data_IF_291608833176
#
_entry.id   IF_291608833176
#
_cell.length_a   1.000
_cell.length_b   1.000
_cell.length_c   1.000
_cell.angle_alpha   90.00
_cell.angle_beta   90.00
_cell.angle_gamma   90.00
#
_symmetry.space_group_name_H-M   'P 1'
#
loop_
_entity.id
_entity.type
_entity.pdbx_description
1 polymer ?
#
# COMPACT_ATOMS: atom_id res chain seq x y z
N UNK A 1 15.26 7.77 2.34
CA UNK A 1 15.72 6.48 1.92
C UNK A 1 14.60 5.78 0.61
N UNK A 2 14.86 5.31 -0.58
CA UNK A 2 14.14 5.09 -1.45
C UNK A 2 13.08 3.79 -1.04
N UNK A 3 11.67 4.30 -1.19
CA UNK A 3 10.78 3.32 -0.78
C UNK A 3 10.45 2.37 -0.51
N UNK A 4 10.00 1.44 -0.04
CA UNK A 4 10.46 -0.14 -0.38
C UNK A 4 9.07 -0.09 -1.27
N UNK A 5 9.45 -1.83 -1.68
CA UNK A 5 8.17 -2.32 -2.87
C UNK A 5 7.34 -3.22 -1.26
N UNK A 6 5.91 -3.26 -1.80
CA UNK A 6 4.95 -3.76 -0.88
C UNK A 6 3.75 -4.75 -2.11
N UNK A 7 3.50 -5.95 -1.60
CA UNK A 7 2.54 -6.46 -1.94
C UNK A 7 2.44 -6.56 -3.20
N UNK A 8 3.93 -7.43 -3.48
CA UNK A 8 4.29 -7.93 -5.44
C UNK A 8 3.46 -9.59 -5.43
N UNK A 9 2.41 -9.35 -6.74
CA UNK A 9 1.95 -10.06 -7.11
C UNK A 9 2.18 -10.65 -8.58
N UNK A 10 2.52 -12.12 -8.94
CA UNK A 10 2.87 -12.69 -10.20
C UNK A 10 1.39 -12.89 -10.59
N UNK A 11 0.89 -12.22 -11.81
CA UNK A 11 -0.46 -12.22 -12.91
C UNK A 11 -0.46 -14.34 -13.25
N UNK A 12 -1.47 -14.74 -13.33
CA UNK A 12 -1.64 -16.15 -13.27
C UNK A 12 -1.34 -17.03 -14.58
N UNK A 13 -0.76 -15.93 -15.83
CA UNK A 13 0.21 -16.38 -16.87
C UNK A 13 1.47 -16.48 -16.34
N UNK A 14 1.90 -15.41 -15.59
CA UNK A 14 3.21 -15.40 -15.23
C UNK A 14 3.72 -13.98 -15.83
N UNK A 15 3.16 -13.66 -16.87
CA UNK A 15 3.78 -12.23 -18.11
C UNK A 15 3.94 -11.29 -17.24
N UNK A 16 3.29 -10.94 -15.82
CA UNK A 16 3.37 -9.37 -15.48
C UNK A 16 3.54 -9.85 -13.78
N UNK A 17 4.33 -8.82 -13.35
CA UNK A 17 4.29 -8.37 -11.93
C UNK A 17 3.69 -7.31 -11.62
N UNK A 18 2.47 -7.10 -10.64
CA UNK A 18 1.85 -5.97 -10.18
C UNK A 18 2.50 -6.13 -8.74
N UNK A 19 2.15 -4.55 -8.38
CA UNK A 19 3.11 -4.14 -6.69
C UNK A 19 2.78 -2.79 -6.84
N UNK A 20 2.64 -2.38 -5.12
CA UNK A 20 2.49 -1.19 -4.67
C UNK A 20 4.11 -0.45 -3.99
N UNK A 21 4.40 0.77 -5.03
CA UNK A 21 5.43 1.62 -4.30
C UNK A 21 5.01 3.22 -4.57
N UNK A 22 5.31 3.25 -3.29
CA UNK A 22 4.88 5.02 -3.07
C UNK A 22 3.69 5.52 -3.18
N UNK A 23 2.94 4.36 -2.34
CA UNK A 23 1.26 4.38 -2.11
C UNK A 23 0.85 4.60 -3.62
N UNK A 24 1.50 3.99 -4.75
CA UNK A 24 0.79 3.64 -6.03
C UNK A 24 0.93 2.21 -6.82
N UNK A 25 0.12 2.32 -7.18
CA UNK A 25 -0.21 0.30 -8.24
C UNK A 25 0.91 1.18 -9.44
N UNK A 26 2.15 -0.51 -9.23
CA UNK A 26 2.68 -0.56 -10.62
C UNK A 26 2.62 -1.69 -11.27
N UNK A 27 2.78 -1.96 -12.71
CA UNK A 27 3.06 -3.46 -13.31
C UNK A 27 4.54 -3.62 -13.78
N UNK A 28 5.13 -4.58 -13.62
CA UNK A 28 6.28 -4.57 -15.35
C UNK A 28 6.09 -6.20 -15.29
N UNK A 29 6.38 -6.16 -16.77
CA UNK A 29 6.58 -7.60 -17.37
C UNK A 29 7.50 -8.22 -16.84
N UNK A 30 7.49 -9.60 -16.77
CA UNK A 30 8.37 -10.40 -16.23
C UNK A 30 9.73 -10.69 -17.47
N UNK A 31 9.34 -10.63 -18.49
CA UNK A 31 10.69 -10.36 -19.32
C UNK A 31 11.91 -9.60 -19.20
N UNK A 32 11.98 -8.67 -18.35
CA UNK A 32 12.74 -7.70 -18.26
C UNK A 32 12.87 -6.30 -19.20
N UNK A 33 12.22 -6.70 -20.60
CA UNK A 33 12.69 -6.01 -21.24
C UNK A 33 11.98 -3.96 -21.09
N UNK A 34 10.91 -3.86 -19.98
CA UNK A 34 10.67 -2.74 -20.35
C UNK A 34 11.01 -2.20 -18.75
N UNK A 35 10.76 -1.01 -18.21
CA UNK A 35 10.48 -0.75 -16.44
C UNK A 35 8.79 -0.77 -16.54
N UNK A 36 8.91 -1.02 -15.30
CA UNK A 36 7.79 -0.44 -14.59
C UNK A 36 7.15 0.47 -14.77
N UNK A 37 5.49 0.12 -15.55
CA UNK A 37 4.76 0.90 -15.17
C UNK A 37 3.78 1.54 -14.32
N UNK A 38 3.59 3.14 -14.10
CA UNK A 38 2.80 3.21 -12.86
C UNK A 38 1.36 3.09 -13.41
N UNK A 39 0.03 2.79 -12.94
CA UNK A 39 -0.70 2.05 -13.47
C UNK A 39 -1.93 3.20 -12.26
N UNK A 40 -1.89 4.02 -11.10
CA UNK A 40 -2.58 4.17 -10.81
C UNK A 40 -2.08 6.36 -10.27
N UNK A 41 -2.57 7.30 -10.64
CA UNK A 41 -2.00 8.57 -9.46
C UNK A 41 -2.76 9.50 -9.17
N UNK A 42 -1.91 9.91 -7.70
CA UNK A 42 -2.97 10.89 -6.72
C UNK A 42 -2.74 10.14 -5.05
N UNK A 43 -2.49 9.02 -5.04
CA UNK A 43 -1.66 8.18 -3.47
C UNK A 43 -0.51 9.09 -3.35
N UNK A 44 0.32 10.31 -4.08
CA UNK A 44 1.23 10.89 -3.53
C UNK A 44 0.62 12.12 -2.54
N UNK A 45 -0.73 12.12 -2.40
CA UNK A 45 -1.33 13.22 -1.21
C UNK A 45 -0.89 12.37 -0.16
N UNK A 46 -0.53 12.72 1.20
CA UNK A 46 -0.19 12.13 2.16
C UNK A 46 -1.09 11.12 2.93
N UNK A 47 -2.30 10.87 2.36
CA UNK A 47 -3.42 9.98 3.05
C UNK A 47 -3.68 9.16 2.51
N UNK A 48 -3.55 9.80 0.60
CA UNK A 48 -3.91 8.45 0.04
C UNK A 48 -3.21 7.47 -0.36
N UNK A 49 -3.80 6.28 -0.68
CA UNK A 49 -3.17 5.19 -1.09
C UNK A 49 -3.65 3.83 -2.27
N UNK A 50 -3.05 3.99 -3.21
CA UNK A 50 -3.63 3.12 -4.13
C UNK A 50 -3.63 1.34 -4.14
N UNK A 51 -3.92 0.44 -4.24
CA UNK A 51 -3.66 -0.90 -4.01
C UNK A 51 -3.47 -1.60 -2.57
N UNK A 52 -3.30 -1.00 -1.56
CA UNK A 52 -3.16 -1.60 -0.33
C UNK A 52 -4.28 -1.63 0.67
N UNK A 53 -4.70 -3.11 1.07
CA UNK A 53 -6.02 -3.02 2.47
C UNK A 53 -5.34 -1.58 3.63
N UNK A 54 -6.39 -1.09 4.10
CA UNK A 54 -6.39 -0.04 4.87
C UNK A 54 -6.29 -0.69 6.14
N UNK A 55 -5.96 -0.05 7.40
CA UNK A 55 -5.76 -0.96 8.60
C UNK A 55 -7.46 -0.99 9.13
N UNK A 56 -8.51 -1.20 9.04
CA UNK A 56 -9.66 -1.93 9.29
C UNK A 56 -9.87 -3.26 8.62
N UNK A 57 -9.36 -3.23 7.24
CA UNK A 57 -9.50 -4.44 6.42
C UNK A 57 -8.56 -5.31 6.66
N UNK A 58 -7.57 -5.15 7.08
CA UNK A 58 -6.51 -6.05 8.14
C UNK A 58 -6.69 -6.76 9.21
N UNK A 59 -7.20 -5.74 10.51
CA UNK A 59 -7.52 -5.74 11.59
C UNK A 59 -8.70 -6.50 12.05
N UNK A 60 -9.83 -6.65 11.55
CA UNK A 60 -11.17 -6.69 11.64
C UNK A 60 -12.09 -7.75 10.32
N UNK A 61 -11.33 -7.51 9.21
CA UNK A 61 -11.74 -8.42 8.05
C UNK A 61 -11.09 -9.77 7.95
N UNK A 62 -9.70 -9.39 8.09
CA UNK A 62 -8.49 -10.39 7.91
C UNK A 62 -8.73 -10.33 6.33
N UNK A 63 -8.55 -9.18 5.65
CA UNK A 63 -8.16 -8.81 3.98
C UNK A 63 -6.69 -8.43 4.13
N UNK A 64 -5.95 -8.77 3.39
CA UNK A 64 -4.64 -8.18 3.51
C UNK A 64 -4.23 -7.77 2.13
N UNK A 65 -5.21 -7.99 0.76
CA UNK A 65 -5.25 -7.69 -0.39
C UNK A 65 -5.84 -6.57 -0.55
N UNK A 66 -5.14 -5.28 -1.31
CA UNK A 66 -5.45 -4.19 -1.68
C UNK A 66 -6.07 -3.96 -3.23
N UNK A 67 -5.47 -4.96 -3.95
CA UNK A 67 -5.93 -4.86 -5.67
C UNK A 67 -5.97 -6.33 -5.90
N UNK A 68 -6.51 -7.07 -7.34
CA UNK A 68 -6.24 -7.88 -7.75
C UNK A 68 -6.07 -7.78 -9.27
N UNK A 69 -5.46 -8.95 -9.86
CA UNK A 69 -4.91 -8.92 -11.40
C UNK A 69 -6.05 -10.29 -11.70
N UNK A 70 -6.79 -9.71 -12.90
CA UNK A 70 -7.74 -10.35 -13.41
C UNK A 70 -7.21 -11.47 -13.67
N UNK A 71 -8.76 -12.99 -13.89
CA UNK A 71 -8.01 -14.43 -14.27
C UNK A 71 -7.07 -14.25 -15.74
N UNK A 72 -7.24 -13.58 -16.65
CA UNK A 72 -7.07 -13.73 -18.09
C UNK A 72 -5.54 -12.56 -17.96
N UNK A 73 -5.11 -12.06 -16.76
CA UNK A 73 -4.20 -10.86 -16.54
C UNK A 73 -4.20 -9.16 -17.36
N UNK A 74 -5.30 -9.22 -17.77
CA UNK A 74 -5.56 -7.54 -18.78
C UNK A 74 -5.81 -7.00 -18.06
N UNK A 75 -6.61 -6.64 -16.78
CA UNK A 75 -7.04 -5.77 -16.07
C UNK A 75 -6.38 -5.93 -14.56
N UNK A 76 -6.61 -4.85 -13.91
CA UNK A 76 -6.42 -5.17 -11.96
C UNK A 76 -7.27 -3.80 -11.15
N UNK A 77 -8.02 -4.67 -10.74
CA UNK A 77 -8.93 -3.94 -9.83
C UNK A 77 -8.30 -3.81 -8.48
N UNK A 78 -8.28 -2.62 -8.25
CA UNK A 78 -7.72 -2.12 -6.80
C UNK A 78 -8.67 -1.70 -6.24
N UNK A 79 -8.32 -1.53 -4.36
CA UNK A 79 -8.68 0.07 -3.76
C UNK A 79 -8.13 1.16 -3.66
N UNK A 80 -8.75 2.15 -3.84
CA UNK A 80 -8.20 3.74 -3.69
C UNK A 80 -8.52 4.05 -1.95
N UNK A 81 -7.83 4.40 -1.12
CA UNK A 81 -8.29 4.60 0.28
C UNK A 81 -7.51 5.90 0.53
N UNK A 82 -8.59 6.57 1.28
CA UNK A 82 -8.39 8.13 1.12
C UNK A 82 -8.30 8.14 3.31
N UNK A 83 -7.25 8.48 3.61
CA UNK A 83 -7.39 8.62 5.47
C UNK A 83 -7.40 10.47 6.23
N UNK A 84 -7.81 11.27 4.82
CA UNK A 84 -7.51 12.19 5.30
C UNK A 84 -8.62 12.99 6.56
N UNK A 85 -9.71 11.77 6.59
CA UNK A 85 -10.73 12.12 7.62
C UNK A 85 -10.84 11.40 8.87
N UNK A 86 -9.65 10.32 9.16
CA UNK A 86 -9.55 9.89 9.83
C UNK A 86 -8.81 10.04 10.68
N UNK A 87 -8.32 10.21 12.45
CA UNK A 87 -8.09 11.44 13.17
C UNK A 87 -7.02 10.25 13.07
N UNK A 88 -5.44 10.97 13.54
CA UNK A 88 -4.32 10.24 14.31
C UNK A 88 -4.19 9.69 15.79
N UNK A 89 -3.81 8.62 15.69
CA UNK A 89 -3.65 8.20 17.05
C UNK A 89 -2.08 8.31 17.38
N UNK A 90 -1.41 8.40 18.46
CA UNK A 90 -0.38 8.53 19.09
C UNK A 90 0.27 7.47 19.91
N UNK A 91 1.12 6.56 19.20
CA UNK A 91 1.82 5.20 19.92
C UNK A 91 3.42 6.12 20.46
N UNK A 92 3.00 5.74 21.58
CA UNK A 92 4.71 5.52 22.51
C UNK A 92 5.89 4.46 22.17
N UNK A 93 6.30 4.32 21.82
CA UNK A 93 7.32 3.65 21.72
C UNK A 93 8.57 3.14 23.18
N UNK A 94 7.62 2.63 24.01
CA UNK A 94 8.46 2.24 25.28
C UNK A 94 9.58 1.90 25.20
N UNK A 95 10.00 1.29 24.72
CA UNK A 95 11.69 0.72 24.61
C UNK A 95 12.15 1.40 23.97
N UNK A 96 11.79 2.65 23.82
CA UNK A 96 12.99 3.53 22.87
C UNK A 96 13.89 4.49 24.00
N UNK A 97 15.33 4.11 23.40
CA UNK A 97 16.48 5.11 24.08
C UNK A 97 16.49 6.62 23.97
N UNK A 98 15.53 6.87 22.63
CA UNK A 98 15.00 8.44 22.75
C UNK A 98 14.14 8.96 23.40
N UNK A 99 13.66 10.54 23.41
CA UNK A 99 12.94 10.54 23.90
C UNK A 99 12.05 11.72 23.25
N UNK A 100 10.98 12.37 23.30
CA UNK A 100 10.17 13.10 22.74
C UNK A 100 9.49 12.91 21.45
N UNK A 101 10.03 13.64 20.64
CA UNK A 101 9.72 13.04 19.15
C UNK A 101 10.36 11.71 18.67
N UNK A 102 11.32 11.75 18.54
CA UNK A 102 12.37 10.67 18.51
C UNK A 102 11.45 9.46 18.89
N UNK A 103 10.57 9.16 20.32
CA UNK A 103 9.85 8.21 20.92
C UNK A 103 8.95 7.91 20.57
N UNK A 104 7.90 8.97 19.43
CA UNK A 104 6.34 8.42 19.24
C UNK A 104 6.52 8.42 17.59
N UNK A 105 4.98 7.87 17.50
CA UNK A 105 4.20 7.41 15.66
C UNK A 105 3.16 7.72 16.11
N UNK A 106 2.83 8.59 14.45
CA UNK A 106 1.20 9.10 14.59
C UNK A 106 0.95 7.76 13.19
N UNK A 107 -0.20 7.38 13.78
CA UNK A 107 -0.91 6.54 12.67
C UNK A 107 -2.19 6.82 12.42
N UNK A 108 -3.13 7.08 11.59
CA UNK A 108 -4.57 7.35 10.82
C UNK A 108 -5.25 5.82 11.55
N UNK A 109 -6.12 6.02 12.99
CA UNK A 109 -6.62 5.34 13.38
C UNK A 109 -8.11 5.55 14.21
N UNK A 110 -9.25 4.40 13.25
CA UNK A 110 -10.52 5.17 13.44
C UNK A 110 -11.04 4.62 14.81
N UNK A 111 -11.01 4.97 15.58
CA UNK A 111 -11.31 4.48 17.01
C UNK A 111 -13.35 4.51 16.61
N UNK A 112 -13.73 3.32 17.28
CA UNK A 112 -15.15 3.22 17.31
C UNK A 112 -16.03 3.65 18.43
#
# INVERSE_FOLDING_TARGET
>A
GIPPILDARISSDGSMVAFVWNRELYAVQTDCASAPVQLTTGGGEAHVTNGLADYVAQEEMGRYEGYWISPDSTLVAFEQVDESSVPRYRIMHQGSEKVGEGAQEDHHYPFA
#
